data_IF_580488545432
#
_entry.id   IF_580488545432
#
_cell.length_a   1.000
_cell.length_b   1.000
_cell.length_c   1.000
_cell.angle_alpha   90.00
_cell.angle_beta   90.00
_cell.angle_gamma   90.00
#
_symmetry.space_group_name_H-M   'P 1'
#
loop_
_entity.id
_entity.type
_entity.pdbx_description
1 polymer ?
#
# COMPACT_ATOMS: atom_id res chain seq x y z
N UNK A 1 -24.12 -54.88 68.44
CA UNK A 1 -25.09 -54.55 67.38
C UNK A 1 -24.57 -53.51 66.63
N UNK A 2 -24.43 -53.93 65.18
CA UNK A 2 -24.00 -53.23 64.17
C UNK A 2 -23.59 -51.99 64.28
N UNK A 3 -21.86 -51.39 63.56
CA UNK A 3 -21.54 -50.79 62.39
C UNK A 3 -20.36 -51.18 62.07
N UNK A 4 -20.42 -51.25 60.64
CA UNK A 4 -19.70 -50.73 59.32
C UNK A 4 -18.22 -50.92 59.10
N UNK A 5 -17.87 -51.96 58.46
CA UNK A 5 -16.31 -52.13 57.97
C UNK A 5 -16.09 -51.38 57.23
N UNK A 6 -15.40 -50.18 56.74
CA UNK A 6 -14.85 -49.68 55.63
C UNK A 6 -13.66 -49.73 55.35
N UNK A 7 -13.49 -49.74 54.42
CA UNK A 7 -12.32 -50.64 53.72
C UNK A 7 -11.23 -49.70 53.39
N UNK A 8 -9.31 -49.64 53.52
CA UNK A 8 -8.60 -49.04 53.08
C UNK A 8 -8.00 -48.56 51.93
N UNK A 9 -8.73 -47.35 51.35
CA UNK A 9 -8.41 -47.26 49.36
C UNK A 9 -6.80 -47.09 49.68
N UNK A 10 -5.69 -47.30 49.09
CA UNK A 10 -4.50 -47.40 48.86
C UNK A 10 -4.23 -46.41 47.93
N UNK A 11 -3.35 -45.12 48.73
CA UNK A 11 -2.94 -44.24 47.53
C UNK A 11 -2.07 -44.32 46.70
N UNK A 12 -2.06 -44.91 45.61
CA UNK A 12 -0.79 -44.89 44.52
C UNK A 12 -0.07 -43.66 44.31
N UNK A 13 1.19 -43.58 44.57
CA UNK A 13 1.67 -42.23 44.14
C UNK A 13 2.08 -42.71 42.76
N UNK A 14 1.57 -42.16 41.42
CA UNK A 14 2.50 -42.14 39.92
C UNK A 14 3.39 -41.17 40.00
N UNK A 15 4.60 -41.63 40.18
CA UNK A 15 5.64 -40.90 39.60
C UNK A 15 5.84 -40.41 38.08
N UNK A 16 5.10 -39.25 37.97
CA UNK A 16 4.90 -38.79 36.42
C UNK A 16 7.03 -38.10 36.17
N UNK A 17 7.15 -39.08 35.26
CA UNK A 17 8.40 -39.07 34.55
C UNK A 17 7.89 -37.60 33.54
N UNK A 18 8.51 -36.69 33.89
CA UNK A 18 8.46 -35.61 32.41
C UNK A 18 9.28 -35.34 31.44
N UNK A 19 8.49 -35.64 30.48
CA UNK A 19 9.37 -35.60 29.07
C UNK A 19 9.21 -34.16 28.82
N UNK A 20 10.24 -33.76 28.14
CA UNK A 20 10.74 -32.85 28.25
C UNK A 20 10.04 -32.02 26.97
N UNK A 21 8.88 -30.55 27.58
CA UNK A 21 8.14 -30.13 26.70
C UNK A 21 8.90 -29.67 25.51
N UNK A 22 8.63 -29.61 23.98
CA UNK A 22 8.45 -29.63 23.12
C UNK A 22 8.07 -28.23 23.36
N UNK A 23 9.43 -27.05 23.23
CA UNK A 23 9.37 -25.85 23.46
C UNK A 23 8.47 -25.76 21.92
N UNK A 24 7.34 -24.67 21.85
CA UNK A 24 6.66 -24.49 20.73
C UNK A 24 7.84 -23.12 20.14
N UNK A 25 8.01 -23.41 19.04
CA UNK A 25 9.10 -22.10 18.16
C UNK A 25 8.25 -20.98 17.95
N UNK A 26 8.12 -20.13 18.48
CA UNK A 26 7.53 -19.03 18.15
C UNK A 26 8.38 -18.18 17.05
N UNK A 27 7.73 -18.73 16.04
CA UNK A 27 7.66 -17.96 15.01
C UNK A 27 8.48 -16.48 14.96
N UNK A 28 9.57 -15.99 14.64
CA UNK A 28 9.81 -14.65 14.41
C UNK A 28 9.17 -13.92 13.57
N UNK A 29 8.74 -12.64 13.62
CA UNK A 29 8.21 -12.19 12.72
C UNK A 29 9.13 -12.28 11.27
N UNK A 30 8.31 -12.62 9.91
CA UNK A 30 9.66 -13.26 9.04
C UNK A 30 10.22 -12.07 8.42
N UNK A 31 11.50 -12.86 7.68
CA UNK A 31 12.39 -11.71 7.03
C UNK A 31 11.26 -11.84 5.55
N UNK A 32 10.59 -10.51 5.31
CA UNK A 32 9.91 -10.53 4.04
C UNK A 32 10.96 -10.56 3.04
N UNK A 33 12.08 -11.23 3.33
CA UNK A 33 13.07 -10.90 2.07
C UNK A 33 13.16 -12.52 0.84
N UNK A 34 13.93 -13.08 1.53
CA UNK A 34 14.57 -14.18 0.80
C UNK A 34 13.15 -14.98 0.13
N UNK A 35 11.70 -15.31 0.66
CA UNK A 35 10.85 -15.92 0.38
C UNK A 35 9.95 -15.03 -0.54
N UNK A 36 9.84 -14.26 -0.26
CA UNK A 36 9.40 -13.11 -1.26
C UNK A 36 10.07 -12.51 -2.51
N UNK A 37 11.37 -12.91 -2.36
CA UNK A 37 11.80 -12.94 -3.72
C UNK A 37 11.90 -14.26 -4.49
N UNK A 38 11.92 -15.52 -4.03
CA UNK A 38 12.04 -16.52 -4.77
C UNK A 38 10.53 -16.53 -5.21
N UNK A 39 9.06 -16.19 -4.85
CA UNK A 39 8.09 -16.39 -5.17
C UNK A 39 7.52 -15.03 -6.53
N UNK A 40 8.79 -13.95 -6.08
CA UNK A 40 8.73 -12.97 -7.08
C UNK A 40 9.19 -13.81 -8.65
N UNK A 41 10.47 -14.30 -8.39
CA UNK A 41 11.48 -14.93 -9.31
C UNK A 41 10.47 -16.05 -10.19
N UNK A 42 9.22 -16.57 -10.05
CA UNK A 42 8.12 -17.42 -10.29
C UNK A 42 7.27 -16.92 -10.97
N UNK A 43 6.84 -15.67 -11.29
CA UNK A 43 5.78 -14.69 -11.95
C UNK A 43 6.47 -14.43 -13.08
N UNK A 44 5.52 -14.81 -14.15
CA UNK A 44 6.21 -14.45 -15.68
C UNK A 44 6.24 -12.77 -15.92
N UNK A 45 6.99 -12.59 -16.76
CA UNK A 45 7.82 -11.15 -17.00
C UNK A 45 7.44 -11.10 -18.29
N UNK A 46 6.46 -9.57 -18.66
CA UNK A 46 5.92 -9.65 -20.03
C UNK A 46 5.63 -8.16 -20.01
N UNK A 47 5.30 -7.54 -21.09
CA UNK A 47 4.65 -6.06 -21.04
C UNK A 47 3.36 -6.16 -20.96
N UNK A 48 3.09 -5.09 -20.69
CA UNK A 48 1.85 -4.51 -20.67
C UNK A 48 1.00 -5.15 -21.58
N UNK A 49 0.02 -5.81 -21.56
CA UNK A 49 -1.17 -5.80 -22.70
C UNK A 49 -2.21 -4.60 -22.78
N UNK A 50 -3.09 -4.68 -24.01
CA UNK A 50 -3.66 -3.24 -23.70
C UNK A 50 -4.56 -3.49 -23.23
N UNK A 51 -4.85 -1.68 -22.64
CA UNK A 51 -6.25 -1.73 -21.72
C UNK A 51 -7.48 -1.87 -22.64
N UNK A 52 -7.69 -1.99 -23.84
CA UNK A 52 -8.80 -2.07 -24.59
C UNK A 52 -10.11 -3.37 -23.89
N UNK A 53 -11.08 -2.41 -24.56
CA UNK A 53 -12.28 -3.59 -23.47
C UNK A 53 -12.50 -3.31 -21.95
N UNK A 54 -11.61 -2.42 -21.33
CA UNK A 54 -11.90 -2.81 -20.07
C UNK A 54 -12.77 -1.57 -19.28
N UNK A 55 -13.27 -2.20 -18.84
CA UNK A 55 -14.80 -1.79 -17.80
C UNK A 55 -13.95 -2.13 -16.07
N UNK A 56 -14.40 -1.37 -15.47
CA UNK A 56 -14.25 -1.76 -13.87
C UNK A 56 -15.86 -3.16 -13.83
N UNK A 57 -16.63 -2.86 -14.39
CA UNK A 57 -17.47 -3.37 -14.02
C UNK A 57 -17.63 -4.83 -14.59
N UNK A 58 -16.44 -4.99 -15.30
CA UNK A 58 -16.04 -6.38 -15.44
C UNK A 58 -15.63 -7.16 -14.35
N UNK A 59 -15.20 -6.31 -13.42
CA UNK A 59 -14.59 -7.35 -11.87
C UNK A 59 -16.20 -7.51 -10.90
N UNK A 60 -17.64 -7.52 -11.50
CA UNK A 60 -19.00 -7.55 -10.56
C UNK A 60 -19.12 -6.17 -9.97
N UNK A 61 -19.58 -6.47 -9.35
CA UNK A 61 -21.00 -5.40 -8.25
C UNK A 61 -19.07 -5.25 -7.31
N UNK A 62 -19.29 -3.68 -7.30
CA UNK A 62 -18.30 -3.37 -6.08
C UNK A 62 -18.70 -3.23 -4.87
N UNK A 63 -17.97 -4.24 -3.65
CA UNK A 63 -18.02 -5.10 -2.63
C UNK A 63 -18.90 -5.89 -2.39
N UNK A 64 -18.77 -7.01 -3.26
CA UNK A 64 -19.75 -7.89 -3.44
C UNK A 64 -19.78 -8.94 -1.94
N UNK A 65 -21.07 -9.23 -1.13
CA UNK A 65 -20.54 -10.64 -0.53
C UNK A 65 -20.37 -11.76 -1.32
N UNK A 66 -21.40 -12.04 -2.57
CA UNK A 66 -21.30 -13.08 -2.97
C UNK A 66 -19.42 -13.02 -4.12
N UNK A 67 -18.95 -13.77 -2.79
CA UNK A 67 -17.81 -13.90 -3.50
C UNK A 67 -17.02 -14.98 -3.02
N UNK A 68 -16.25 -16.09 -3.02
CA UNK A 68 -15.33 -17.46 -2.27
C UNK A 68 -13.93 -17.06 -1.49
N UNK A 69 -13.61 -15.97 -1.75
CA UNK A 69 -12.88 -15.33 -1.19
C UNK A 69 -12.65 -14.92 0.29
N UNK A 70 -11.92 -15.03 1.61
CA UNK A 70 -12.21 -14.72 2.65
C UNK A 70 -12.84 -13.01 3.11
N UNK A 71 -13.76 -13.71 3.92
CA UNK A 71 -15.18 -12.39 3.93
C UNK A 71 -15.96 -12.51 3.42
N UNK A 72 -16.27 -13.28 2.44
CA UNK A 72 -17.21 -13.77 1.61
C UNK A 72 -18.51 -14.46 2.03
N UNK A 73 -19.96 -14.31 1.44
CA UNK A 73 -21.15 -14.98 2.25
C UNK A 73 -21.44 -14.55 3.94
N UNK A 74 -20.69 -13.72 4.56
CA UNK A 74 -21.04 -13.27 5.55
C UNK A 74 -22.19 -12.40 6.28
N UNK A 75 -22.53 -11.92 4.74
CA UNK A 75 -23.41 -10.98 5.00
C UNK A 75 -23.38 -9.25 5.23
N UNK A 76 -22.11 -9.19 5.32
CA UNK A 76 -21.81 -7.87 5.21
C UNK A 76 -21.07 -7.35 3.69
N UNK A 77 -21.25 -6.15 3.13
CA UNK A 77 -20.48 -5.60 2.05
C UNK A 77 -18.74 -5.67 2.37
N UNK A 78 -17.81 -6.31 1.37
CA UNK A 78 -16.50 -6.33 1.37
C UNK A 78 -16.01 -4.85 1.97
N UNK A 79 -16.33 -4.13 1.49
CA UNK A 79 -16.19 -2.76 1.75
C UNK A 79 -16.05 -2.20 3.52
N UNK A 80 -17.17 -3.15 3.76
CA UNK A 80 -17.44 -2.92 5.41
C UNK A 80 -16.75 -4.09 5.96
N UNK A 81 -16.38 -4.97 5.64
CA UNK A 81 -15.29 -6.42 5.87
C UNK A 81 -13.84 -5.46 6.30
N UNK A 82 -13.65 -4.48 5.19
CA UNK A 82 -12.07 -4.10 5.08
C UNK A 82 -11.89 -3.14 5.75
N UNK A 83 -12.83 -2.25 6.42
CA UNK A 83 -13.09 -1.24 7.20
C UNK A 83 -13.31 -2.06 9.15
N UNK A 84 -14.03 -2.85 8.76
CA UNK A 84 -13.73 -3.82 10.30
C UNK A 84 -12.10 -3.90 10.57
N UNK A 85 -11.53 -4.65 9.27
CA UNK A 85 -10.43 -4.84 9.49
C UNK A 85 -9.32 -3.78 9.81
N UNK A 86 -9.37 -2.74 9.03
CA UNK A 86 -8.29 -2.06 8.97
C UNK A 86 -8.49 -0.68 10.15
N UNK A 87 -9.81 -0.60 10.64
CA UNK A 87 -9.96 0.35 11.66
C UNK A 87 -10.27 -0.50 12.91
N UNK A 88 -9.19 1.06 13.94
CA UNK A 88 -9.46 0.82 15.37
C UNK A 88 -10.67 1.49 15.86
N UNK A 89 -11.22 1.85 16.93
CA UNK A 89 -11.93 2.11 17.77
C UNK A 89 -13.22 2.64 16.81
N UNK A 90 -13.82 1.66 16.63
CA UNK A 90 -14.69 1.87 15.62
C UNK A 90 -16.80 1.48 16.43
N UNK A 91 -17.44 2.04 16.02
CA UNK A 91 -18.64 2.51 16.06
C UNK A 91 -19.13 1.75 15.22
N UNK A 92 -19.96 0.73 15.56
CA UNK A 92 -21.04 0.23 14.29
C UNK A 92 -22.55 0.33 14.45
N UNK A 93 -23.43 0.72 13.23
CA UNK A 93 -24.30 0.90 12.88
C UNK A 93 -25.09 -0.43 14.15
N UNK A 94 -25.97 -0.01 15.12
CA UNK A 94 -27.30 -1.05 15.67
C UNK A 94 -28.24 -1.81 14.89
N UNK A 95 -28.06 -3.22 15.12
CA UNK A 95 -29.00 -3.88 14.74
C UNK A 95 -28.36 -4.57 13.43
N UNK A 96 -27.17 -4.14 13.14
CA UNK A 96 -26.69 -5.03 11.88
C UNK A 96 -25.89 -5.90 12.30
N UNK A 97 -25.76 -6.57 12.84
CA UNK A 97 -24.56 -7.72 13.32
C UNK A 97 -23.27 -6.94 13.03
N UNK A 98 -22.82 -5.98 13.61
CA UNK A 98 -21.15 -5.39 13.41
C UNK A 98 -20.56 -5.60 11.83
N UNK A 99 -21.69 -5.21 10.95
CA UNK A 99 -21.53 -5.16 9.05
C UNK A 99 -21.15 -3.87 9.29
N UNK A 100 -22.14 -3.23 9.61
CA UNK A 100 -22.42 -1.31 8.89
C UNK A 100 -21.17 -0.58 9.89
N UNK A 101 -20.23 -0.59 9.36
CA UNK A 101 -19.08 0.78 10.08
C UNK A 101 -19.93 2.06 10.31
N UNK A 102 -20.05 3.14 11.07
CA UNK A 102 -20.31 4.35 11.23
C UNK A 102 -18.90 5.02 11.49
N UNK A 103 -18.02 4.38 11.95
CA UNK A 103 -16.79 5.37 12.75
C UNK A 103 -16.21 4.70 13.08
N UNK A 104 -14.96 5.37 13.24
CA UNK A 104 -13.34 4.72 13.32
C UNK A 104 -11.96 5.53 13.35
N UNK A 105 -10.81 4.93 13.95
CA UNK A 105 -9.88 5.53 13.17
C UNK A 105 -9.09 4.88 12.39
N UNK A 106 -8.60 5.21 11.26
CA UNK A 106 -7.68 4.16 10.44
C UNK A 106 -6.14 4.65 10.71
N UNK A 107 -5.43 3.98 11.02
CA UNK A 107 -3.57 3.88 11.10
C UNK A 107 -3.48 3.59 9.82
N UNK A 108 -3.33 4.53 8.75
CA UNK A 108 -2.83 4.47 7.40
C UNK A 108 -1.79 3.70 6.85
N UNK A 109 -1.69 2.56 6.80
CA UNK A 109 0.05 2.46 6.15
C UNK A 109 0.50 3.37 5.20
N UNK A 110 -0.62 3.47 4.13
CA UNK A 110 0.74 4.03 3.26
C UNK A 110 1.26 5.38 3.49
N UNK A 111 0.42 6.22 4.36
CA UNK A 111 0.83 7.58 4.74
C UNK A 111 1.39 7.50 6.19
N UNK A 112 1.31 6.40 7.07
CA UNK A 112 1.79 6.24 8.37
C UNK A 112 1.05 7.27 9.32
N UNK A 113 -0.16 8.01 8.66
CA UNK A 113 -0.91 8.78 9.61
C UNK A 113 -2.06 8.18 9.88
N UNK A 114 -2.85 8.79 11.23
CA UNK A 114 -4.10 8.33 11.85
C UNK A 114 -4.99 9.18 11.02
N UNK A 115 -6.20 8.39 10.80
CA UNK A 115 -7.50 9.08 10.08
C UNK A 115 -8.71 8.76 10.73
N UNK A 116 -9.33 9.76 10.86
CA UNK A 116 -10.61 9.75 11.90
C UNK A 116 -11.36 9.50 10.16
N UNK A 117 -12.22 8.17 10.66
CA UNK A 117 -13.70 7.98 9.55
C UNK A 117 -14.51 8.14 10.36
N UNK A 118 -15.36 8.84 9.32
CA UNK A 118 -16.70 9.05 9.88
C UNK A 118 -18.12 8.60 8.33
N UNK A 119 -18.60 7.56 8.65
CA UNK A 119 -19.53 7.65 7.58
C UNK A 119 -20.58 8.58 7.44
N UNK A 120 -20.37 9.28 5.75
CA UNK A 120 -21.36 10.16 5.76
C UNK A 120 -21.05 10.70 4.37
N UNK A 121 -22.04 11.45 3.65
CA UNK A 121 -21.84 12.41 2.31
C UNK A 121 -20.82 13.23 2.45
N UNK A 122 -19.69 13.11 1.84
CA UNK A 122 -18.52 13.78 1.39
C UNK A 122 -17.13 13.42 3.16
N UNK A 123 -17.63 12.68 3.98
CA UNK A 123 -16.56 12.12 4.64
C UNK A 123 -16.21 10.86 4.85
N UNK A 124 -17.15 10.13 3.96
CA UNK A 124 -16.94 8.46 3.67
C UNK A 124 -15.67 8.44 2.99
N UNK A 125 -15.53 9.36 1.57
CA UNK A 125 -14.28 9.49 0.88
C UNK A 125 -12.88 10.06 1.70
N UNK A 126 -12.86 10.13 2.83
CA UNK A 126 -11.57 10.45 3.01
C UNK A 126 -10.70 9.38 3.75
N UNK A 127 -11.74 7.95 4.14
CA UNK A 127 -11.01 6.58 3.60
C UNK A 127 -11.32 6.16 2.64
N UNK A 128 -10.85 5.77 1.77
CA UNK A 128 -11.20 4.79 0.21
C UNK A 128 -10.94 3.48 0.56
N UNK A 129 -11.43 2.04 0.20
CA UNK A 129 -10.60 1.02 -0.06
C UNK A 129 -9.80 0.73 -1.30
N UNK A 130 -8.55 0.62 -1.28
CA UNK A 130 -7.59 0.35 -2.39
C UNK A 130 -7.68 -1.49 -3.14
N UNK A 131 -7.30 -1.06 -3.92
CA UNK A 131 -7.30 -2.56 -4.52
C UNK A 131 -5.34 -2.69 -4.73
N UNK A 132 -4.62 -2.95 -3.97
CA UNK A 132 -3.39 -2.54 -4.03
C UNK A 132 -2.77 -3.65 -5.33
N UNK A 133 -2.90 -4.46 -5.63
CA UNK A 133 -2.93 -4.72 -7.22
C UNK A 133 -3.93 -3.74 -8.15
N UNK A 134 -4.33 -2.36 -8.28
CA UNK A 134 -5.56 -1.72 -9.25
C UNK A 134 -5.82 -3.00 -10.33
N UNK A 135 -7.70 -2.49 -10.40
CA UNK A 135 -8.03 -3.39 -11.19
C UNK A 135 -7.59 -3.45 -13.09
N UNK A 136 -6.98 -1.79 -13.10
CA UNK A 136 -6.50 -1.49 -14.59
C UNK A 136 -5.53 -2.22 -14.84
N UNK A 137 -4.59 -2.26 -13.35
CA UNK A 137 -3.32 -2.81 -13.92
C UNK A 137 -3.49 -4.58 -14.11
N UNK A 138 -4.26 -5.35 -13.15
CA UNK A 138 -4.71 -6.82 -13.37
C UNK A 138 -5.26 -6.90 -14.73
N UNK A 139 -6.22 -6.02 -14.93
CA UNK A 139 -6.23 -6.03 -16.81
C UNK A 139 -5.20 -6.38 -17.92
N UNK A 140 -4.37 -5.47 -18.05
CA UNK A 140 -3.27 -5.75 -18.37
C UNK A 140 -2.13 -6.16 -18.49
N UNK A 141 -2.60 -6.99 -17.58
CA UNK A 141 -1.46 -7.86 -16.29
C UNK A 141 -1.90 -9.21 -16.33
N UNK A 142 -3.09 -9.81 -16.92
CA UNK A 142 -3.58 -11.61 -17.33
C UNK A 142 -5.32 -11.47 -16.63
N UNK A 143 -5.78 -10.31 -16.50
CA UNK A 143 -7.23 -10.52 -15.64
C UNK A 143 -8.19 -10.34 -17.12
N UNK A 144 -7.60 -9.91 -18.05
CA UNK A 144 -8.34 -9.79 -19.52
C UNK A 144 -9.03 -11.34 -19.83
N UNK A 145 -7.89 -12.46 -19.06
CA UNK A 145 -8.07 -13.87 -19.57
C UNK A 145 -9.35 -14.27 -18.73
N UNK A 146 -9.63 -14.11 -17.52
CA UNK A 146 -10.07 -15.05 -16.44
C UNK A 146 -11.57 -14.67 -16.59
N UNK A 147 -12.38 -15.68 -16.12
CA UNK A 147 -13.73 -15.28 -16.13
C UNK A 147 -14.22 -14.56 -15.42
N UNK A 148 -15.67 -14.17 -15.09
CA UNK A 148 -15.99 -13.21 -13.86
C UNK A 148 -16.11 -13.41 -12.93
N UNK A 149 -16.50 -15.21 -12.02
CA UNK A 149 -15.61 -14.81 -10.37
C UNK A 149 -14.73 -14.88 -10.48
N UNK A 150 -13.70 -15.21 -11.05
CA UNK A 150 -12.41 -14.72 -10.68
C UNK A 150 -11.82 -13.49 -10.55
N UNK A 151 -12.35 -12.85 -11.35
CA UNK A 151 -12.75 -11.06 -11.22
C UNK A 151 -13.22 -10.45 -10.20
N UNK A 152 -14.16 -10.83 -9.64
CA UNK A 152 -15.32 -11.05 -8.74
C UNK A 152 -13.92 -11.32 -7.66
N UNK A 153 -13.88 -12.61 -7.15
CA UNK A 153 -12.74 -12.61 -6.37
C UNK A 153 -11.37 -11.80 -6.16
N UNK A 154 -11.11 -11.28 -7.49
CA UNK A 154 -9.54 -10.72 -7.14
C UNK A 154 -9.85 -9.28 -6.71
N UNK A 155 -11.25 -8.88 -7.07
CA UNK A 155 -11.39 -7.01 -7.10
C UNK A 155 -12.28 -7.03 -5.21
N UNK A 156 -12.91 -8.32 -4.77
CA UNK A 156 -13.09 -8.24 -3.17
C UNK A 156 -12.21 -8.99 -2.13
N UNK A 157 -11.21 -9.56 -2.50
CA UNK A 157 -10.08 -10.39 -2.06
C UNK A 157 -9.24 -9.51 -0.73
N UNK A 158 -9.34 -9.55 0.36
CA UNK A 158 -8.83 -8.77 1.35
C UNK A 158 -7.30 -9.02 1.22
N UNK A 159 -6.75 -10.55 0.59
CA UNK A 159 -5.06 -9.54 0.38
C UNK A 159 -5.00 -9.01 -0.79
N UNK A 160 -5.55 -8.56 -1.75
CA UNK A 160 -6.04 -7.45 -2.57
C UNK A 160 -5.99 -6.18 -2.65
N UNK A 161 -7.06 -6.24 -0.84
CA UNK A 161 -7.91 -4.64 -0.48
C UNK A 161 -7.09 -3.74 1.08
N UNK A 162 -6.67 -2.76 0.30
CA UNK A 162 -6.72 -1.95 1.84
C UNK A 162 -7.43 -0.70 1.95
N UNK A 163 -7.65 -0.75 3.41
CA UNK A 163 -8.34 0.80 3.74
C UNK A 163 -7.23 2.13 3.69
N UNK A 164 -7.39 3.05 2.99
CA UNK A 164 -6.12 4.08 3.01
C UNK A 164 -6.51 5.34 2.78
N UNK A 165 -6.12 6.64 2.93
CA UNK A 165 -6.37 7.58 2.44
C UNK A 165 -6.59 7.86 1.43
N UNK A 166 -7.98 8.70 0.71
CA UNK A 166 -8.38 8.73 -0.22
C UNK A 166 -7.85 9.48 -1.62
N UNK A 167 -6.98 10.70 -1.00
CA UNK A 167 -6.39 11.47 -1.76
C UNK A 167 -4.85 10.85 -1.96
N UNK A 168 -4.36 10.00 -1.36
CA UNK A 168 -3.59 8.87 -1.68
C UNK A 168 -3.48 7.60 -2.46
N UNK A 169 -4.65 7.18 -2.53
CA UNK A 169 -5.33 6.15 -3.38
C UNK A 169 -5.47 7.05 -4.85
N UNK A 170 -6.22 7.91 -4.94
CA UNK A 170 -6.03 9.13 -6.36
C UNK A 170 -5.27 9.44 -7.15
N UNK A 171 -3.65 9.68 -6.12
CA UNK A 171 -2.49 9.64 -6.18
C UNK A 171 -1.80 8.41 -7.12
N UNK A 172 -2.45 7.11 -6.60
CA UNK A 172 -1.40 5.75 -6.94
C UNK A 172 -2.29 5.94 -8.10
N UNK A 173 -3.51 5.74 -8.72
CA UNK A 173 -4.03 5.54 -9.84
C UNK A 173 -4.08 4.26 -9.88
N UNK A 174 -3.42 3.32 -11.71
CA UNK A 174 -3.48 2.12 -12.10
C UNK A 174 -2.42 2.12 -12.15
N UNK A 175 -1.28 2.95 -11.04
CA UNK A 175 0.09 2.86 -11.35
C UNK A 175 0.60 0.93 -10.58
N UNK A 176 1.61 0.58 -10.71
CA UNK A 176 1.88 -0.61 -10.32
C UNK A 176 3.40 -0.07 -9.31
N UNK A 177 4.33 -1.05 -8.53
CA UNK A 177 5.02 -0.57 -7.95
C UNK A 177 6.32 -0.43 -8.20
N UNK A 178 6.72 -0.07 -9.84
CA UNK A 178 7.59 0.71 -10.67
C UNK A 178 7.16 2.05 -10.86
N UNK A 179 5.60 2.53 -10.83
CA UNK A 179 4.93 3.87 -11.09
C UNK A 179 4.96 4.71 -9.85
N UNK A 180 4.56 3.52 -8.81
CA UNK A 180 4.03 4.35 -7.18
C UNK A 180 4.16 2.78 -6.34
N UNK A 181 4.79 3.60 -4.91
CA UNK A 181 5.24 3.27 -3.84
C UNK A 181 4.42 4.30 -2.75
N UNK A 182 4.23 3.40 -1.52
CA UNK A 182 3.38 4.33 -0.45
C UNK A 182 4.71 5.45 0.05
N UNK A 183 4.44 6.32 0.54
CA UNK A 183 5.31 7.63 0.82
C UNK A 183 5.94 6.95 2.29
N UNK A 184 4.95 6.44 3.27
CA UNK A 184 5.36 5.50 4.43
C UNK A 184 6.64 4.50 3.78
N UNK A 185 7.33 4.54 3.76
CA UNK A 185 9.12 3.76 3.36
C UNK A 185 8.81 2.30 4.24
N UNK A 186 8.52 2.72 5.61
CA UNK A 186 8.61 1.37 6.82
C UNK A 186 7.05 0.30 6.07
N UNK A 187 6.83 0.91 5.61
CA UNK A 187 5.57 -0.40 4.96
C UNK A 187 5.70 -0.65 3.50
N UNK A 188 7.21 0.02 3.24
CA UNK A 188 7.24 -0.74 1.77
C UNK A 188 7.46 -2.62 1.45
N UNK A 189 7.90 -2.91 2.56
CA UNK A 189 8.35 -4.29 2.36
C UNK A 189 6.60 -4.81 2.15
N UNK A 190 5.68 -5.03 3.33
CA UNK A 190 4.31 -5.41 3.00
C UNK A 190 4.13 -4.61 2.16
N UNK A 191 3.65 -3.81 1.43
CA UNK A 191 3.32 -3.87 0.05
C UNK A 191 4.45 -4.28 -0.68
N UNK A 192 5.05 -4.29 -1.42
CA UNK A 192 6.01 -5.29 -2.45
C UNK A 192 5.27 -6.79 -2.34
N UNK A 193 5.52 -7.40 -0.66
CA UNK A 193 5.37 -8.75 -0.71
C UNK A 193 4.19 -8.83 -0.71
N UNK A 194 2.99 -7.95 -0.53
CA UNK A 194 1.63 -8.30 -1.03
C UNK A 194 1.31 -8.42 -2.37
N UNK A 195 1.71 -7.38 -3.04
CA UNK A 195 1.56 -7.09 -4.97
C UNK A 195 2.28 -9.19 -5.17
N UNK A 196 3.30 -9.05 -4.34
CA UNK A 196 3.98 -10.49 -4.90
C UNK A 196 2.71 -11.67 -4.71
N UNK A 197 2.48 -11.73 -3.87
CA UNK A 197 1.48 -12.60 -3.45
C UNK A 197 -0.15 -12.98 -3.93
N UNK A 198 -0.37 -11.52 -4.08
CA UNK A 198 -2.07 -10.83 -4.72
C UNK A 198 -1.66 -11.89 -6.52
N UNK A 199 -0.23 -11.25 -7.07
CA UNK A 199 0.14 -11.43 -8.42
C UNK A 199 0.57 -13.35 -8.23
N UNK A 200 1.00 -13.68 -7.47
CA UNK A 200 0.89 -15.16 -7.74
C UNK A 200 -0.41 -15.87 -7.39
N UNK A 201 -0.81 -16.01 -6.41
CA UNK A 201 -2.36 -16.42 -6.12
C UNK A 201 -3.28 -16.35 -7.26
N UNK A 202 -2.99 -15.14 -8.25
CA UNK A 202 -4.27 -15.29 -9.36
C UNK A 202 -3.67 -15.10 -10.73
N UNK A 203 -2.17 -15.84 -10.66
CA UNK A 203 -1.32 -15.77 -12.04
C UNK A 203 -1.48 -14.62 -12.82
N UNK A 204 -1.23 -13.86 -12.55
CA UNK A 204 -0.78 -12.38 -13.15
C UNK A 204 0.33 -12.57 -13.59
N UNK A 205 1.11 -11.90 -14.28
CA UNK A 205 2.67 -11.39 -14.61
C UNK A 205 2.50 -9.91 -13.83
N UNK A 206 4.11 -9.56 -14.10
CA UNK A 206 4.71 -8.14 -13.98
C UNK A 206 5.61 -7.79 -15.19
N UNK A 207 5.84 -6.26 -15.25
CA UNK A 207 6.76 -5.83 -15.86
C UNK A 207 8.45 -5.77 -15.77
N UNK A 208 9.08 -6.01 -16.38
CA UNK A 208 10.45 -6.14 -15.85
C UNK A 208 10.65 -4.94 -15.24
N UNK A 209 10.08 -3.57 -15.30
CA UNK A 209 10.24 -2.62 -14.39
C UNK A 209 9.71 -2.69 -13.38
N UNK A 210 8.38 -3.01 -13.04
CA UNK A 210 7.91 -4.01 -11.78
C UNK A 210 8.78 -4.85 -10.82
N UNK A 211 8.91 -5.82 -11.61
CA UNK A 211 9.76 -7.05 -10.94
C UNK A 211 11.14 -6.60 -10.40
N UNK A 212 11.61 -5.55 -11.06
CA UNK A 212 13.34 -4.79 -10.79
C UNK A 212 12.71 -4.06 -9.16
N UNK A 213 11.89 -3.23 -9.04
CA UNK A 213 11.38 -2.59 -8.24
C UNK A 213 10.94 -3.24 -6.99
N UNK A 214 10.24 -4.11 -7.03
CA UNK A 214 10.06 -5.28 -6.32
C UNK A 214 11.26 -5.93 -5.78
N UNK A 215 12.32 -6.32 -6.21
CA UNK A 215 13.34 -7.12 -5.98
C UNK A 215 14.36 -6.03 -5.33
N UNK A 216 14.13 -4.59 -5.58
CA UNK A 216 15.21 -3.82 -4.61
C UNK A 216 14.54 -3.30 -3.51
N UNK A 217 13.23 -3.24 -3.28
CA UNK A 217 12.89 -3.28 -1.58
C UNK A 217 12.99 -4.13 -0.74
N UNK A 218 12.93 -5.86 -1.59
CA UNK A 218 13.04 -6.64 -1.11
C UNK A 218 14.33 -7.45 -0.35
N UNK A 219 15.31 -6.75 -1.66
CA UNK A 219 16.70 -6.87 -1.02
C UNK A 219 17.55 -5.38 -0.55
N UNK A 220 17.20 -4.66 -0.49
CA UNK A 220 17.96 -3.22 0.41
C UNK A 220 16.75 -2.76 1.22
N UNK A 221 15.53 -3.09 1.56
CA UNK A 221 15.13 -2.34 2.82
C UNK A 221 14.00 -3.15 3.53
N UNK A 222 14.11 -4.51 3.19
CA UNK A 222 13.15 -5.63 4.23
C UNK A 222 14.58 -6.40 5.14
N UNK A 223 15.40 -5.91 5.13
CA UNK A 223 16.48 -6.62 6.22
C UNK A 223 16.80 -7.93 5.76
N UNK A 224 16.71 -8.36 4.39
CA UNK A 224 18.08 -9.56 3.71
C UNK A 224 19.07 -9.34 4.36
N UNK A 225 19.35 -10.27 4.52
CA UNK A 225 21.28 -10.71 5.52
C UNK A 225 21.79 -10.18 3.58
N UNK A 226 22.71 -9.22 4.28
CA UNK A 226 24.13 -9.16 3.10
C UNK A 226 24.54 -10.56 2.93
N UNK A 227 24.93 -10.16 1.46
CA UNK A 227 25.69 -11.53 0.93
C UNK A 227 27.06 -11.00 1.14
N UNK A 228 27.74 -11.71 2.00
CA UNK A 228 29.02 -11.69 2.15
C UNK A 228 29.95 -12.28 1.20
N UNK A 229 29.63 -12.14 -0.20
CA UNK A 229 30.55 -12.89 -1.35
C UNK A 229 30.33 -11.43 -2.68
N UNK A 230 29.28 -10.87 -2.47
CA UNK A 230 29.43 -9.45 -2.99
C UNK A 230 31.02 -8.68 -3.42
N UNK A 231 31.38 -8.43 -4.10
CA UNK A 231 32.07 -7.83 -4.33
C UNK A 231 32.00 -6.20 -3.98
N UNK A 232 33.02 -5.36 -2.86
CA UNK A 232 32.32 -4.25 -2.39
C UNK A 232 32.04 -3.33 -3.89
N UNK A 233 30.85 -3.22 -3.27
CA UNK A 233 30.14 -2.28 -4.50
C UNK A 233 31.23 -0.97 -4.45
N UNK A 234 31.58 -1.12 -5.88
CA UNK A 234 32.64 0.53 -5.57
C UNK A 234 31.48 1.38 -5.60
N UNK A 235 32.20 1.89 -4.53
CA UNK A 235 31.96 3.42 -3.96
C UNK A 235 31.36 4.22 -4.96
N UNK A 236 29.94 4.48 -5.42
CA UNK A 236 30.08 5.69 -6.42
C UNK A 236 30.78 7.03 -5.47
N UNK A 237 31.27 7.52 -7.00
CA UNK A 237 32.01 8.90 -6.66
C UNK A 237 30.93 9.37 -5.60
N UNK A 238 31.74 10.19 -4.67
CA UNK A 238 30.82 11.42 -3.75
C UNK A 238 30.64 12.34 -4.36
N UNK A 239 29.61 12.40 -4.69
CA UNK A 239 28.66 12.98 -5.01
C UNK A 239 28.08 14.31 -3.73
N UNK A 240 28.42 15.48 -3.77
CA UNK A 240 28.20 15.54 -2.65
C UNK A 240 26.91 16.24 -2.75
N UNK A 241 26.73 15.61 -1.19
CA UNK A 241 25.03 15.56 -0.83
C UNK A 241 24.79 17.34 -1.66
N UNK A 242 23.10 17.08 -2.53
CA UNK A 242 22.38 17.97 -3.30
C UNK A 242 22.46 18.84 -1.83
N UNK A 243 22.80 20.34 -1.83
CA UNK A 243 22.15 21.14 -0.51
C UNK A 243 21.27 21.28 -0.85
N UNK A 244 20.08 20.94 0.68
CA UNK A 244 19.24 21.36 1.12
C UNK A 244 18.41 22.29 0.23
N UNK A 245 17.69 22.40 -0.34
CA UNK A 245 16.65 23.85 -1.09
C UNK A 245 16.56 24.90 -0.30
N UNK A 246 17.93 25.94 -0.12
CA UNK A 246 17.61 27.09 0.23
C UNK A 246 16.13 27.46 -0.22
N UNK A 247 15.92 28.18 0.74
CA UNK A 247 14.64 28.94 0.05
C UNK A 247 14.78 29.57 -0.44
N UNK A 248 15.20 30.02 -1.77
CA UNK A 248 15.65 31.02 -2.65
C UNK A 248 14.52 32.90 -1.96
N UNK A 249 14.91 33.03 -0.81
CA UNK A 249 14.85 34.49 -0.86
C UNK A 249 15.75 35.45 -1.11
N UNK A 250 15.18 35.38 -2.98
CA UNK A 250 15.72 36.18 -3.69
C UNK A 250 15.12 37.57 -3.17
N UNK A 251 16.41 38.67 -2.29
CA UNK A 251 15.92 39.88 -1.90
C UNK A 251 15.21 40.75 -3.37
N UNK A 252 14.66 41.11 -2.80
CA UNK A 252 13.52 41.92 -4.09
C UNK A 252 14.10 43.26 -3.78
N UNK A 253 14.79 43.83 -3.57
CA UNK A 253 15.57 44.78 -3.30
C UNK A 253 16.06 45.38 -4.73
N UNK A 254 15.54 46.50 -5.67
CA UNK A 254 15.96 47.05 -6.72
C UNK A 254 15.68 46.19 -7.99
N UNK A 255 15.01 45.16 -8.25
CA UNK A 255 14.37 44.28 -9.31
C UNK A 255 13.38 45.18 -10.05
N UNK A 256 13.33 45.08 -11.27
CA UNK A 256 12.86 45.79 -12.05
C UNK A 256 11.32 45.40 -11.81
N UNK A 257 9.97 45.82 -12.12
CA UNK A 257 8.60 45.20 -11.75
C UNK A 257 8.43 45.21 -13.20
N UNK A 258 8.91 45.13 -14.16
CA UNK A 258 8.25 44.54 -15.32
C UNK A 258 9.72 43.64 -16.38
N UNK A 259 9.57 42.60 -16.66
CA UNK A 259 9.94 41.86 -17.83
C UNK A 259 8.91 41.40 -19.00
N UNK A 260 9.71 41.83 -20.01
CA UNK A 260 9.40 42.02 -21.47
C UNK A 260 8.89 40.76 -21.79
N UNK A 261 9.69 39.45 -21.27
CA UNK A 261 9.64 37.51 -21.35
C UNK A 261 10.58 36.88 -20.40
N UNK A 262 10.25 35.63 -20.71
CA UNK A 262 11.13 34.84 -19.21
C UNK A 262 12.14 34.61 -19.73
N UNK A 263 13.10 35.08 -20.99
CA UNK A 263 14.23 35.09 -20.86
C UNK A 263 15.47 36.71 -20.47
N UNK A 264 14.26 38.21 -20.22
CA UNK A 264 14.74 38.69 -19.43
C UNK A 264 14.61 38.34 -17.53
N UNK A 265 13.42 37.73 -17.55
CA UNK A 265 12.94 37.40 -16.27
C UNK A 265 14.66 36.25 -16.00
N UNK A 266 14.45 35.58 -16.34
CA UNK A 266 16.07 34.56 -16.57
C UNK A 266 17.74 35.57 -16.06
N UNK A 267 17.73 36.26 -17.20
CA UNK A 267 18.61 37.11 -17.36
C UNK A 267 19.04 37.75 -16.37
N UNK A 268 17.88 38.49 -15.40
CA UNK A 268 17.84 39.09 -14.09
C UNK A 268 17.87 38.27 -13.29
N UNK A 269 17.97 37.23 -13.25
CA UNK A 269 17.89 36.52 -12.38
C UNK A 269 16.62 36.23 -11.25
N UNK A 270 15.64 36.68 -11.89
CA UNK A 270 14.13 36.75 -11.40
C UNK A 270 13.31 35.41 -11.43
N UNK A 271 13.86 35.03 -12.34
CA UNK A 271 13.45 33.37 -12.27
C UNK A 271 13.22 32.32 -11.38
N UNK A 272 12.56 30.83 -10.99
CA UNK A 272 11.06 31.53 -11.63
C UNK A 272 10.31 32.42 -10.79
N UNK A 273 9.34 33.41 -11.04
CA UNK A 273 8.38 34.57 -10.50
C UNK A 273 7.68 34.06 -9.99
N UNK A 274 7.05 34.05 -8.90
CA UNK A 274 5.92 33.61 -8.33
C UNK A 274 4.75 34.53 -8.26
N UNK A 275 3.51 34.16 -8.08
CA UNK A 275 2.20 35.14 -8.18
C UNK A 275 2.23 35.79 -6.61
N UNK A 276 2.35 37.27 -6.95
CA UNK A 276 2.34 38.05 -5.98
C UNK A 276 3.55 38.58 -6.02
N UNK A 277 4.84 38.09 -6.85
CA UNK A 277 6.39 38.57 -6.68
C UNK A 277 6.00 39.78 -7.69
N UNK A 278 7.12 40.93 -7.58
CA UNK A 278 7.69 41.80 -8.47
C UNK A 278 7.80 41.27 -9.66
N UNK A 279 7.42 41.94 -11.08
CA UNK A 279 7.94 41.32 -12.33
C UNK A 279 6.83 39.91 -12.52
N UNK A 280 5.77 39.11 -11.55
CA UNK A 280 5.16 38.30 -11.75
C UNK A 280 3.68 38.72 -12.46
N UNK A 281 3.58 38.20 -14.10
CA UNK A 281 2.24 38.62 -14.83
C UNK A 281 2.00 37.49 -15.66
N UNK A 282 0.85 36.55 -15.35
CA UNK A 282 -0.05 35.86 -16.16
C UNK A 282 0.79 35.52 -17.81
N UNK A 283 0.91 36.82 -18.44
CA UNK A 283 1.52 36.77 -19.38
C UNK A 283 2.84 35.59 -19.98
N UNK A 284 3.71 35.45 -18.50
CA UNK A 284 4.50 34.88 -18.54
C UNK A 284 4.44 33.62 -17.63
N UNK A 285 3.30 33.07 -16.91
CA UNK A 285 3.06 32.16 -16.77
C UNK A 285 1.99 31.13 -17.62
N UNK A 286 2.88 30.05 -18.43
CA UNK A 286 2.34 29.49 -19.70
C UNK A 286 1.07 28.99 -19.15
N UNK A 287 1.28 28.10 -18.21
CA UNK A 287 0.13 26.97 -17.86
C UNK A 287 -0.72 27.27 -16.81
N UNK A 288 -0.10 28.10 -16.18
CA UNK A 288 -1.27 29.46 -15.29
C UNK A 288 -1.29 28.58 -13.83
N UNK A 289 -0.66 27.73 -13.12
CA UNK A 289 -0.20 27.28 -12.18
C UNK A 289 0.54 28.39 -10.91
N UNK A 290 0.48 29.50 -11.14
CA UNK A 290 0.94 30.34 -10.32
C UNK A 290 2.50 30.64 -10.32
N UNK A 291 3.42 30.06 -11.13
CA UNK A 291 4.62 29.90 -11.22
C UNK A 291 5.06 30.42 -12.99
N UNK A 292 5.90 31.91 -12.79
CA UNK A 292 5.66 32.45 -14.16
C UNK A 292 7.28 32.01 -14.25
N UNK A 293 7.87 31.39 -15.36
CA UNK A 293 9.19 31.62 -16.20
C UNK A 293 10.00 30.55 -15.57
N UNK A 294 9.20 29.07 -15.28
CA UNK A 294 9.64 28.24 -15.36
C UNK A 294 10.68 27.23 -16.59
#
# INVERSE_FOLDING_TARGET
MVDRRIPAVALAFALAVGLPSDAAVRAEPGVAGPVELAELDTLPIKGRAPKTGYDRALFGQAWSDDVTVPGGHNGCDTRNDILRRDLVDIDFKPGTNDCVVLSGVLNDPYTGTAIAFQRGPGTSRAVQIDHVVALSDAWQKGAQQWDEPTRRNFANDPLNLQATSGPINEQKGDGDAATWLPPNKSYRCEYVSRIVAVKSGYGLWVTQAEHDAIARILTGECGAPADPQAPPESEPPIEQPPAEPVPFVGSTDGLPGYFPNCAAARAAGAAPILIGQPGYRPGLDRDGDGIACE
#
